data_IF_921148074338
#
_entry.id   IF_921148074338
#
_cell.length_a   1.000
_cell.length_b   1.000
_cell.length_c   1.000
_cell.angle_alpha   90.00
_cell.angle_beta   90.00
_cell.angle_gamma   90.00
#
_symmetry.space_group_name_H-M   'P 1'
#
loop_
_entity.id
_entity.type
_entity.pdbx_description
1 polymer ?
#
# COMPACT_ATOMS: atom_id res chain seq x y z
N UNK A 1 0.57 17.33 -2.48
CA UNK A 1 1.21 16.22 -1.38
C UNK A 1 2.41 15.97 -1.88
N UNK A 2 3.47 15.79 -0.83
CA UNK A 2 4.76 15.06 -1.05
C UNK A 2 4.04 13.42 -0.73
N UNK A 3 5.00 12.50 -1.24
CA UNK A 3 4.99 11.16 -1.66
C UNK A 3 5.87 10.49 -0.29
N UNK A 4 6.07 9.76 0.59
CA UNK A 4 7.23 9.26 1.34
C UNK A 4 6.47 7.63 1.60
N UNK A 5 7.45 6.60 1.74
CA UNK A 5 7.66 5.44 1.96
C UNK A 5 8.28 5.29 2.91
N UNK A 6 7.47 4.70 4.42
CA UNK A 6 8.12 4.13 5.09
C UNK A 6 8.54 2.62 4.70
N UNK A 7 9.47 2.14 5.44
CA UNK A 7 10.59 1.12 5.35
C UNK A 7 9.87 0.09 5.35
N UNK A 8 8.49 -0.37 6.22
CA UNK A 8 7.89 -1.29 5.71
C UNK A 8 7.23 -1.07 4.91
N UNK A 9 6.51 -0.40 4.37
CA UNK A 9 6.13 -0.25 2.50
C UNK A 9 7.06 -0.60 1.50
N UNK A 10 8.48 -0.20 1.87
CA UNK A 10 9.80 -0.51 1.03
C UNK A 10 9.78 -1.90 0.92
N UNK A 11 9.40 -2.61 2.32
CA UNK A 11 9.86 -4.19 2.16
C UNK A 11 8.59 -5.16 1.63
N UNK A 12 7.51 -4.54 1.77
CA UNK A 12 6.30 -4.91 1.36
C UNK A 12 6.49 -4.84 -0.17
N UNK A 13 6.89 -4.03 -0.55
CA UNK A 13 6.99 -3.71 -2.45
C UNK A 13 7.74 -4.71 -2.65
N UNK A 14 9.03 -4.90 -1.97
CA UNK A 14 10.38 -6.15 -2.38
C UNK A 14 9.62 -7.10 -2.57
N UNK A 15 9.00 -7.69 -1.18
CA UNK A 15 8.79 -8.91 -1.14
C UNK A 15 7.54 -9.22 -2.29
N UNK A 16 6.50 -8.32 -2.46
CA UNK A 16 5.36 -8.63 -3.72
C UNK A 16 6.20 -8.75 -4.58
N UNK A 17 7.29 -7.92 -5.28
CA UNK A 17 7.68 -8.41 -6.34
C UNK A 17 8.70 -9.84 -6.52
N UNK A 18 9.27 -10.10 -5.26
CA UNK A 18 9.99 -11.33 -5.54
C UNK A 18 9.08 -12.62 -5.72
N UNK A 19 7.96 -12.16 -4.93
CA UNK A 19 6.90 -13.00 -4.83
C UNK A 19 6.23 -13.16 -6.24
N UNK A 20 5.79 -12.23 -6.81
CA UNK A 20 5.58 -12.45 -8.28
C UNK A 20 6.64 -13.16 -9.14
N UNK A 21 7.78 -12.28 -9.11
CA UNK A 21 8.90 -12.81 -10.26
C UNK A 21 9.41 -13.87 -10.19
N UNK A 22 8.77 -14.90 -9.12
CA UNK A 22 9.33 -16.00 -8.97
C UNK A 22 8.42 -16.97 -10.37
N UNK A 23 7.31 -16.20 -10.90
CA UNK A 23 6.79 -16.66 -12.01
C UNK A 23 7.04 -16.27 -13.02
N UNK A 24 6.63 -14.37 -13.19
CA UNK A 24 6.90 -13.54 -14.28
C UNK A 24 7.56 -12.24 -13.42
N UNK A 25 8.64 -11.91 -13.77
CA UNK A 25 9.28 -10.37 -13.70
C UNK A 25 8.63 -9.82 -14.19
N UNK A 26 8.20 -9.95 -15.15
CA UNK A 26 7.65 -8.66 -16.18
C UNK A 26 6.03 -8.04 -15.23
N UNK A 27 5.27 -9.20 -15.20
CA UNK A 27 4.21 -9.27 -14.13
C UNK A 27 4.38 -8.50 -12.39
N UNK A 28 5.47 -8.89 -12.43
CA UNK A 28 6.04 -8.33 -10.91
C UNK A 28 6.50 -6.97 -11.00
N UNK A 29 7.12 -6.42 -12.20
CA UNK A 29 7.46 -5.28 -12.77
C UNK A 29 6.57 -4.41 -12.85
N UNK A 30 5.14 -4.71 -13.50
CA UNK A 30 4.08 -3.99 -13.72
C UNK A 30 3.20 -3.76 -12.68
N UNK A 31 3.09 -4.72 -11.57
CA UNK A 31 2.57 -4.56 -10.65
C UNK A 31 2.96 -3.53 -9.35
N UNK A 32 4.12 -3.81 -9.44
CA UNK A 32 4.56 -2.19 -8.72
C UNK A 32 4.92 -1.01 -9.07
N UNK A 33 4.59 -1.40 -10.50
CA UNK A 33 4.86 0.08 -11.03
C UNK A 33 3.47 0.48 -10.74
N UNK A 34 2.40 -0.25 -10.52
CA UNK A 34 1.04 0.38 -10.77
C UNK A 34 0.61 0.99 -9.47
N UNK A 35 1.20 -0.03 -8.39
CA UNK A 35 1.44 0.18 -7.18
C UNK A 35 1.85 1.98 -7.17
N UNK A 36 3.24 1.78 -7.22
CA UNK A 36 4.02 3.31 -7.27
C UNK A 36 2.92 4.84 -7.96
N UNK A 37 2.34 4.33 -9.21
CA UNK A 37 1.65 5.16 -10.17
C UNK A 37 0.45 5.74 -9.41
N UNK A 38 -0.36 4.86 -8.31
CA UNK A 38 -1.69 4.92 -7.23
C UNK A 38 -1.14 5.49 -6.56
N UNK A 39 0.15 5.25 -6.08
CA UNK A 39 0.65 5.99 -4.49
C UNK A 39 0.47 7.70 -4.69
N UNK A 40 1.06 7.85 -6.21
CA UNK A 40 0.96 9.16 -6.81
C UNK A 40 0.26 9.81 -6.56
N UNK A 41 -1.16 9.12 -7.58
CA UNK A 41 -2.11 9.50 -7.23
C UNK A 41 -3.06 9.95 -5.44
N UNK A 42 -2.71 9.34 -4.96
CA UNK A 42 -2.73 9.60 -3.55
C UNK A 42 -2.45 10.77 -3.02
N UNK A 43 -1.02 10.82 -3.27
CA UNK A 43 -0.45 12.34 -2.52
C UNK A 43 -0.95 13.43 -3.52
N UNK A 44 -1.74 13.71 -4.91
CA UNK A 44 -2.46 14.28 -5.17
C UNK A 44 -3.70 14.55 -4.70
N UNK A 45 -4.33 13.39 -4.17
CA UNK A 45 -5.68 13.62 -3.87
C UNK A 45 -5.77 12.82 -2.48
N UNK A 46 -5.57 13.43 -1.58
CA UNK A 46 -5.27 12.20 -0.08
C UNK A 46 -6.24 11.82 0.31
N UNK A 47 -7.36 12.51 0.19
CA UNK A 47 -8.58 11.78 0.93
C UNK A 47 -9.54 11.04 0.33
N UNK A 48 -8.92 10.56 -0.88
CA UNK A 48 -9.63 9.23 -1.75
C UNK A 48 -9.73 8.53 -1.17
N UNK A 49 -8.96 7.89 -0.32
CA UNK A 49 -8.97 6.86 0.33
C UNK A 49 -9.97 6.22 1.74
N UNK A 50 -10.45 5.21 1.62
CA UNK A 50 -11.02 4.88 3.26
C UNK A 50 -10.74 4.64 4.23
N UNK A 51 -11.51 4.92 5.36
CA UNK A 51 -11.17 4.73 6.68
C UNK A 51 -10.63 3.70 7.41
N UNK A 52 -9.83 3.51 8.22
CA UNK A 52 -9.37 2.13 8.52
C UNK A 52 -9.65 2.24 10.00
N UNK A 53 -9.64 0.85 10.30
CA UNK A 53 -10.07 0.66 12.79
C UNK A 53 -9.13 1.97 13.09
N UNK A 54 -7.49 1.63 12.38
CA UNK A 54 -6.78 2.42 12.99
C UNK A 54 -7.14 3.86 12.82
N UNK A 55 -7.59 5.21 13.81
CA UNK A 55 -7.90 6.07 13.66
C UNK A 55 -6.28 7.16 12.58
N UNK A 56 -6.75 7.88 11.94
CA UNK A 56 -5.61 8.29 11.15
C UNK A 56 -5.24 8.11 9.93
N UNK A 57 -4.97 6.10 9.73
CA UNK A 57 -5.01 5.59 8.86
C UNK A 57 -5.79 5.42 7.38
N UNK A 58 -5.48 5.59 6.68
CA UNK A 58 -6.39 5.91 5.11
C UNK A 58 -5.73 4.16 4.48
N UNK A 59 -6.64 3.63 3.25
CA UNK A 59 -6.22 2.80 2.75
C UNK A 59 -7.32 2.69 1.19
N UNK A 60 -6.09 2.52 0.40
CA UNK A 60 -7.15 2.36 -1.01
C UNK A 60 -6.35 0.81 -2.03
N UNK A 61 -7.33 0.83 -2.57
CA UNK A 61 -6.91 -0.50 -3.19
C UNK A 61 -6.27 -0.48 -4.52
N UNK A 62 -5.51 -1.48 -4.61
CA UNK A 62 -5.09 -1.63 -5.95
C UNK A 62 -4.96 -3.25 -6.31
N UNK A 63 -5.96 -3.12 -7.45
CA UNK A 63 -6.04 -5.06 -7.80
C UNK A 63 -6.17 -5.61 -6.14
N UNK A 64 -5.48 -6.77 -5.58
CA UNK A 64 -5.92 -7.33 -4.69
C UNK A 64 -4.98 -7.08 -4.01
N UNK A 65 -4.63 -5.99 -4.01
CA UNK A 65 -3.57 -5.22 -3.28
C UNK A 65 -4.27 -3.78 -2.00
N UNK A 66 -4.04 -3.54 -0.79
CA UNK A 66 -4.26 -2.28 0.00
C UNK A 66 -2.73 -1.98 -0.01
N UNK A 67 -3.01 -0.48 -0.38
CA UNK A 67 -1.91 0.96 0.18
C UNK A 67 -2.89 1.28 1.47
N UNK A 68 -2.49 1.44 2.45
CA UNK A 68 -2.63 2.15 3.35
C UNK A 68 -1.55 3.12 3.96
N UNK A 69 -1.88 3.80 4.25
CA UNK A 69 -1.26 5.23 4.40
C UNK A 69 -2.08 6.45 5.41
N UNK A 70 -0.79 7.71 5.76
CA UNK A 70 -1.65 8.15 6.09
C UNK A 70 -1.52 9.53 5.82
N UNK A 71 -1.70 10.60 5.97
CA UNK A 71 -1.29 12.26 6.15
C UNK A 71 -0.60 13.31 7.28
N UNK A 72 0.93 12.91 7.13
CA UNK A 72 1.80 13.78 8.33
C UNK A 72 2.06 14.93 7.60
N UNK A 73 1.58 16.32 8.03
CA UNK A 73 1.75 17.50 7.69
C UNK A 73 1.46 17.56 6.68
N UNK A 74 1.95 17.92 5.21
CA UNK A 74 1.95 18.01 4.07
C UNK A 74 2.77 16.63 2.74
N UNK A 75 2.78 15.44 3.73
CA UNK A 75 3.11 14.57 3.25
C UNK A 75 2.23 13.21 3.10
N UNK A 76 1.50 12.53 1.74
CA UNK A 76 1.36 11.48 2.26
C UNK A 76 2.23 9.73 2.42
N UNK A 77 2.07 9.62 3.36
CA UNK A 77 3.53 8.43 3.98
C UNK A 77 2.48 7.17 3.62
N UNK A 78 3.00 6.41 2.95
CA UNK A 78 2.56 5.14 2.75
C UNK A 78 3.57 4.62 3.95
N UNK A 79 2.68 3.63 4.67
CA UNK A 79 2.69 2.74 5.89
C UNK A 79 3.35 1.07 5.46
N UNK A 80 2.24 0.59 4.72
CA UNK A 80 2.09 -0.89 4.06
C UNK A 80 1.81 -1.12 2.71
N UNK A 81 1.71 -1.53 2.24
CA UNK A 81 1.16 -2.91 0.77
C UNK A 81 1.03 -3.82 1.11
N UNK A 82 -0.44 -4.56 1.74
CA UNK A 82 -0.58 -5.79 1.73
C UNK A 82 -1.14 -6.67 0.88
N UNK A 83 -1.28 -7.65 0.72
CA UNK A 83 -2.42 -8.38 -0.01
C UNK A 83 -3.61 -8.19 0.55
N UNK A 84 -5.40 -8.09 0.02
CA UNK A 84 -6.20 -8.10 0.34
C UNK A 84 -6.53 -9.44 1.50
N UNK A 85 -5.87 -10.65 0.91
CA UNK A 85 -5.83 -12.03 1.31
C UNK A 85 -5.33 -11.72 3.33
N UNK A 86 -4.59 -11.33 3.43
CA UNK A 86 -3.80 -11.38 4.98
C UNK A 86 -4.45 -10.78 5.41
N UNK A 87 -5.53 -9.92 5.31
CA UNK A 87 -6.41 -9.33 6.26
C UNK A 87 -7.22 -10.90 7.07
N UNK A 88 -7.34 -11.80 6.64
CA UNK A 88 -8.44 -12.42 6.99
C UNK A 88 -7.58 -13.82 7.47
N UNK A 89 -5.75 -13.28 7.30
CA UNK A 89 -5.18 -14.13 8.32
C UNK A 89 -4.81 -14.13 10.00
N UNK A 90 -5.73 -13.33 10.46
CA UNK A 90 -5.20 -12.38 12.08
C UNK A 90 -4.50 -11.72 12.66
N UNK A 91 -4.04 -12.27 13.52
CA UNK A 91 -3.00 -10.91 14.34
C UNK A 91 -2.32 -9.74 13.59
N UNK A 92 -2.21 -9.61 12.08
CA UNK A 92 -2.00 -8.11 11.95
C UNK A 92 -3.18 -7.69 11.51
N UNK A 93 -4.03 -7.98 11.09
CA UNK A 93 -5.11 -7.75 10.22
C UNK A 93 -6.16 -6.60 10.90
N UNK A 94 -6.02 -6.57 12.03
CA UNK A 94 -7.36 -5.90 13.16
C UNK A 94 -6.47 -4.72 12.71
N UNK A 95 -5.55 -4.62 12.20
CA UNK A 95 -5.29 -2.71 11.90
C UNK A 95 -5.58 -2.45 11.02
N UNK A 96 -6.58 -2.82 9.78
CA UNK A 96 -7.14 -2.27 8.64
C UNK A 96 -8.45 -2.19 8.45
N UNK A 97 -8.96 -2.95 9.59
CA UNK A 97 -10.71 -2.31 9.43
C UNK A 97 -10.94 -2.09 10.87
#
# INVERSE_FOLDING_TARGET
MKLRYERGALADLDEIFAYIASDSREAAGHLVARIERVATRIAASPHIGGTTRKSGFLRFPVGNYLIVYEIVSDEVVVLYVRHMRDRDRGKGSDNFD
#
